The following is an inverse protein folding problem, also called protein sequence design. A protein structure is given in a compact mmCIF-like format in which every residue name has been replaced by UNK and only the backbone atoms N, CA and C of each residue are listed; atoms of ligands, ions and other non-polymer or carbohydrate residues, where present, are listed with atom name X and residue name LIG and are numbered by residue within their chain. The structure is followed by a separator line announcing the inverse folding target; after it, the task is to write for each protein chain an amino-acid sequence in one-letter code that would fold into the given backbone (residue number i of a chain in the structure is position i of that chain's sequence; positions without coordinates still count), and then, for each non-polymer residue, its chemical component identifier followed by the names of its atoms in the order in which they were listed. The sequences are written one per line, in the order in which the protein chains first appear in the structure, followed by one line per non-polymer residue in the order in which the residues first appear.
data_IF_005092453203
#
_entry.id   IF_005092453203
#
_cell.length_a   1.000
_cell.length_b   1.000
_cell.length_c   1.000
_cell.angle_alpha   90.00
_cell.angle_beta   90.00
_cell.angle_gamma   90.00
#
_symmetry.space_group_name_H-M   'P 1'
#
loop_
_entity.id
_entity.type
_entity.pdbx_description
1 polymer ?
#
# COMPACT_ATOMS: atom_id res chain seq x y z
N UNK A 1 12.34 10.33 8.93
CA UNK A 1 11.74 11.25 9.83
C UNK A 1 11.30 11.56 10.63
N UNK A 2 10.99 12.68 11.57
CA UNK A 2 10.57 12.70 12.42
C UNK A 2 9.05 13.06 12.56
N UNK A 3 8.43 13.90 13.58
CA UNK A 3 6.92 13.77 13.97
C UNK A 3 6.31 15.43 12.91
N UNK A 4 5.56 15.16 12.24
CA UNK A 4 4.59 15.72 11.89
C UNK A 4 3.70 16.47 12.80
N UNK A 5 4.16 17.69 12.57
CA UNK A 5 2.92 18.70 13.26
C UNK A 5 2.43 19.76 12.92
N UNK A 6 1.06 20.58 12.69
CA UNK A 6 1.10 21.38 12.18
C UNK A 6 0.32 22.19 12.89
N UNK A 7 0.41 23.67 13.40
CA UNK A 7 -0.21 24.88 14.52
C UNK A 7 0.29 23.95 16.21
N UNK A 8 1.22 23.04 16.07
CA UNK A 8 1.60 22.59 17.54
C UNK A 8 0.57 21.21 17.97
N UNK A 9 -0.42 20.65 16.38
CA UNK A 9 -0.90 19.39 16.68
C UNK A 9 -0.10 18.21 15.74
N UNK A 10 0.17 17.30 16.49
CA UNK A 10 0.42 15.77 15.66
C UNK A 10 -0.15 15.67 14.70
N UNK A 11 -0.16 15.11 13.67
CA UNK A 11 -0.45 14.20 12.76
C UNK A 11 -0.43 13.16 12.42
N UNK A 12 -1.08 11.87 12.12
CA UNK A 12 -1.02 10.89 11.96
C UNK A 12 0.12 10.66 10.09
N UNK A 13 0.78 10.98 10.01
CA UNK A 13 1.31 11.00 8.83
C UNK A 13 2.64 10.20 8.34
N UNK A 14 2.54 9.78 7.35
CA UNK A 14 4.36 9.35 6.89
C UNK A 14 4.78 9.70 5.64
N UNK A 15 6.24 10.20 5.90
CA UNK A 15 7.09 11.01 5.23
C UNK A 15 7.60 10.44 4.04
N UNK A 16 7.70 11.01 2.71
CA UNK A 16 8.51 10.29 1.78
C UNK A 16 9.09 11.01 0.87
N UNK A 17 10.42 10.80 0.75
CA UNK A 17 11.41 11.42 -0.01
C UNK A 17 11.00 11.45 -1.75
N UNK A 18 10.46 11.53 -2.80
CA UNK A 18 10.49 11.31 -4.35
C UNK A 18 10.83 11.77 -5.13
N UNK A 19 11.25 11.32 -6.08
CA UNK A 19 11.38 12.21 -7.73
C UNK A 19 10.06 12.26 -7.98
N UNK A 20 10.50 13.58 -9.05
CA UNK A 20 8.63 13.96 -9.99
C UNK A 20 8.26 12.82 -10.13
N UNK A 21 9.00 12.26 -11.33
CA UNK A 21 8.37 11.36 -12.23
C UNK A 21 7.40 10.23 -11.66
N UNK A 22 7.31 9.87 -10.15
CA UNK A 22 6.57 9.14 -8.88
C UNK A 22 5.54 9.24 -9.28
N UNK A 23 5.06 10.45 -9.77
CA UNK A 23 3.25 10.57 -9.47
C UNK A 23 2.81 10.15 -10.87
N UNK A 24 3.87 10.25 -11.90
CA UNK A 24 3.17 9.34 -13.30
C UNK A 24 3.25 7.65 -12.78
N UNK A 25 3.86 7.34 -12.13
CA UNK A 25 4.44 5.73 -11.87
C UNK A 25 3.47 5.28 -10.97
N UNK A 26 2.93 6.28 -9.87
CA UNK A 26 2.02 6.27 -8.38
C UNK A 26 0.56 6.00 -9.04
N UNK A 27 0.53 6.13 -10.74
CA UNK A 27 -1.26 6.78 -11.11
C UNK A 27 -1.99 7.43 -10.47
N UNK A 28 -1.43 8.66 -9.28
CA UNK A 28 -2.09 9.47 -8.41
C UNK A 28 -2.26 10.90 -9.20
N UNK A 29 -2.85 11.94 -8.83
CA UNK A 29 -3.35 13.46 -9.49
C UNK A 29 -3.43 14.12 -8.01
N UNK A 30 -3.18 15.01 -8.68
CA UNK A 30 -2.97 16.28 -8.10
C UNK A 30 -4.37 17.40 -7.91
N UNK A 31 -5.61 17.74 -6.72
CA UNK A 31 -6.36 18.45 -6.47
C UNK A 31 -6.16 19.94 -6.32
N UNK A 32 -5.10 20.05 -6.11
CA UNK A 32 -4.96 21.51 -5.77
C UNK A 32 -3.76 21.79 -5.87
N UNK A 33 -2.82 22.62 -6.14
CA UNK A 33 -1.49 23.49 -6.64
C UNK A 33 -0.90 22.62 -7.50
N UNK A 34 0.35 21.90 -7.52
CA UNK A 34 0.80 21.07 -8.07
C UNK A 34 2.47 19.86 -7.42
N UNK A 35 2.46 18.90 -8.23
CA UNK A 35 3.61 18.27 -7.29
C UNK A 35 4.96 18.59 -7.51
N UNK A 36 5.89 17.81 -6.82
CA UNK A 36 7.35 18.35 -6.96
C UNK A 36 7.85 17.84 -8.28
N UNK A 37 8.78 19.09 -8.94
CA UNK A 37 9.24 19.19 -10.21
C UNK A 37 11.04 19.28 -10.07
N UNK A 38 11.65 19.03 -11.05
CA UNK A 38 12.87 19.33 -11.32
C UNK A 38 13.35 20.04 -10.36
N UNK A 39 12.80 21.63 -10.62
CA UNK A 39 13.61 22.59 -9.72
C UNK A 39 13.65 22.18 -8.58
N UNK A 40 12.67 21.81 -7.93
CA UNK A 40 12.56 21.67 -6.39
C UNK A 40 13.67 20.72 -6.00
N UNK A 41 13.30 19.74 -6.30
CA UNK A 41 15.03 18.43 -6.94
C UNK A 41 16.18 19.21 -6.62
N UNK A 42 16.81 20.15 -7.87
CA UNK A 42 17.72 20.66 -7.54
C UNK A 42 17.99 21.61 -7.03
N UNK A 43 17.11 22.59 -6.56
CA UNK A 43 17.09 23.70 -5.16
C UNK A 43 17.08 23.00 -4.15
N UNK A 44 17.09 22.08 -4.00
CA UNK A 44 16.52 21.23 -2.57
C UNK A 44 15.15 21.67 -1.69
N UNK A 45 14.11 22.55 -2.03
CA UNK A 45 13.58 23.33 -1.86
C UNK A 45 12.61 22.83 -0.59
N UNK A 46 12.27 23.37 0.76
CA UNK A 46 11.66 22.60 2.04
C UNK A 46 10.03 22.57 1.43
N UNK A 47 9.77 21.95 0.59
CA UNK A 47 8.29 22.02 0.20
C UNK A 47 7.51 20.82 -0.06
N UNK A 48 6.53 20.53 0.48
CA UNK A 48 6.07 19.16 0.61
C UNK A 48 4.15 18.88 -0.39
N UNK A 49 4.21 18.27 -0.53
CA UNK A 49 2.87 17.44 -1.34
C UNK A 49 1.84 16.97 -0.20
N UNK A 50 0.87 17.15 0.51
CA UNK A 50 0.02 16.39 1.64
C UNK A 50 -0.67 15.36 0.34
N UNK A 51 -1.18 14.03 1.30
CA UNK A 51 -2.11 13.33 1.10
C UNK A 51 -3.26 13.85 1.69
N UNK A 52 -4.50 13.32 1.01
CA UNK A 52 -6.01 13.79 1.35
C UNK A 52 -6.83 13.53 3.21
N UNK A 53 -6.21 13.08 3.42
CA UNK A 53 -5.90 12.58 5.07
C UNK A 53 -4.69 13.11 5.91
N UNK A 54 -3.90 13.83 5.50
CA UNK A 54 -2.80 14.46 6.52
C UNK A 54 -3.51 15.96 6.18
N UNK A 55 -3.91 16.79 4.48
CA UNK A 55 -5.20 17.57 4.23
C UNK A 55 -5.99 17.91 5.33
N UNK A 56 -6.91 16.94 5.38
CA UNK A 56 -8.04 16.47 6.43
C UNK A 56 -7.49 17.22 7.54
N UNK A 57 -6.68 16.37 8.32
CA UNK A 57 -6.26 16.22 9.59
C UNK A 57 -5.51 17.59 10.43
N UNK A 58 -4.85 18.69 9.29
CA UNK A 58 -3.68 19.56 9.64
C UNK A 58 -4.94 20.61 9.18
N UNK A 59 -5.45 20.81 8.31
CA UNK A 59 -5.68 21.76 7.71
C UNK A 59 -7.57 21.87 7.77
N UNK A 60 -8.24 20.90 8.19
CA UNK A 60 -9.84 20.60 7.91
C UNK A 60 -10.52 21.46 6.76
N UNK A 61 -11.31 22.44 6.61
CA UNK A 61 -11.75 22.76 5.08
C UNK A 61 -10.73 24.48 4.70
N UNK A 62 -9.85 24.38 5.30
CA UNK A 62 -8.95 24.98 4.93
C UNK A 62 -8.40 24.70 3.62
N UNK A 63 -7.65 25.60 3.09
CA UNK A 63 -6.71 25.71 1.54
C UNK A 63 -5.48 25.65 2.51
N UNK A 64 -4.84 24.33 2.21
CA UNK A 64 -3.19 24.45 2.54
C UNK A 64 -2.42 24.24 1.87
N UNK A 65 -2.29 25.07 0.62
CA UNK A 65 -1.45 25.52 -0.51
C UNK A 65 -0.84 26.53 -0.07
N UNK A 66 0.38 26.85 0.33
CA UNK A 66 1.01 28.18 0.84
C UNK A 66 1.75 28.42 2.04
N UNK A 67 0.71 27.17 2.61
CA UNK A 67 1.11 27.44 4.40
C UNK A 67 2.31 25.92 4.78
N UNK A 68 2.48 26.19 5.89
CA UNK A 68 3.58 25.14 6.69
C UNK A 68 3.25 23.96 7.58
N UNK A 69 4.23 22.71 7.42
CA UNK A 69 3.65 21.93 8.06
C UNK A 69 4.85 21.36 8.63
N UNK A 70 5.10 21.21 9.73
CA UNK A 70 6.80 21.08 10.81
C UNK A 70 6.95 19.38 10.06
N UNK A 71 7.79 19.19 9.86
CA UNK A 71 8.25 17.53 9.85
C UNK A 71 9.97 17.35 11.06
N UNK A 72 9.70 16.52 11.42
CA UNK A 72 11.00 16.72 12.76
C UNK A 72 11.34 18.55 13.20
N UNK A 73 12.73 18.75 12.61
CA UNK A 73 12.91 20.46 12.98
C UNK A 73 12.94 21.31 11.87
N UNK A 74 12.26 21.24 10.88
CA UNK A 74 12.21 21.80 9.02
C UNK A 74 10.92 21.87 9.19
N UNK A 75 10.60 23.49 8.51
CA UNK A 75 9.29 23.52 8.04
C UNK A 75 9.42 23.23 6.61
N UNK A 76 8.17 22.89 6.07
CA UNK A 76 8.33 22.27 4.95
C UNK A 76 7.03 22.88 4.19
N UNK A 77 7.16 23.92 3.29
CA UNK A 77 5.82 24.69 2.74
C UNK A 77 4.92 23.76 1.60
N UNK A 78 3.85 23.61 1.81
CA UNK A 78 2.60 22.97 1.08
C UNK A 78 2.74 23.73 -0.34
N UNK A 79 2.99 22.78 -1.39
CA UNK A 79 2.50 23.48 -2.71
C UNK A 79 1.51 22.48 -3.90
N UNK A 80 1.34 21.72 -3.15
CA UNK A 80 -0.42 20.74 -3.63
C UNK A 80 -0.41 19.84 -2.68
N UNK A 81 -1.39 19.27 -3.08
CA UNK A 81 -2.45 18.14 -2.82
C UNK A 81 -3.00 17.14 -3.51
N UNK A 82 -2.91 15.68 -2.35
CA UNK A 82 -3.17 14.69 -3.85
C UNK A 82 -4.77 14.58 -3.49
N UNK A 83 -5.15 13.74 -4.83
CA UNK A 83 -6.23 13.49 -5.04
C UNK A 83 -6.82 12.17 -3.91
N UNK A 84 -7.99 12.70 -2.90
CA UNK A 84 -8.00 11.32 -2.45
C UNK A 84 -8.39 9.97 -3.05
N UNK A 85 -7.74 8.89 -2.57
CA UNK A 85 -8.25 7.51 -2.84
C UNK A 85 -8.87 6.80 -2.25
N UNK A 86 -9.89 6.51 -2.47
CA UNK A 86 -10.95 5.35 -1.84
C UNK A 86 -10.06 4.02 -2.03
N UNK A 87 -9.65 3.43 -0.69
CA UNK A 87 -8.97 2.21 -0.34
C UNK A 87 -10.17 1.36 -1.22
N UNK A 88 -10.18 0.92 -2.41
CA UNK A 88 -10.63 -0.36 -2.21
C UNK A 88 -9.99 -1.46 -2.13
N UNK A 89 -10.96 -2.69 -1.57
CA UNK A 89 -10.28 -3.72 -0.90
C UNK A 89 -9.95 -4.47 -1.90
N UNK A 90 -10.09 -4.62 -3.29
CA UNK A 90 -9.21 -4.87 -4.53
C UNK A 90 -7.75 -4.43 -4.84
N UNK A 91 -7.24 -5.39 -4.80
CA UNK A 91 -5.98 -5.68 -6.16
C UNK A 91 -4.71 -4.79 -5.78
N UNK A 92 -3.72 -5.46 -5.76
CA UNK A 92 -1.44 -5.60 -5.82
C UNK A 92 -1.68 -5.36 -4.31
N UNK A 93 -0.05 -5.42 -4.10
CA UNK A 93 0.48 -5.29 -3.02
C UNK A 93 1.42 -4.21 -3.27
N UNK A 94 1.26 -3.04 -3.93
CA UNK A 94 1.28 -1.74 -4.06
C UNK A 94 0.03 -1.13 -3.43
N UNK A 95 -1.53 -1.38 -3.68
CA UNK A 95 -2.57 -1.05 -2.99
C UNK A 95 -2.70 -1.23 -1.52
N UNK A 96 -1.53 -2.02 -0.71
CA UNK A 96 -2.24 -1.65 0.70
C UNK A 96 -1.59 -0.91 1.70
N UNK A 97 -1.10 0.12 0.86
CA UNK A 97 -0.33 1.61 1.16
C UNK A 97 -1.58 2.59 0.87
N UNK A 98 -1.93 2.92 2.41
CA UNK A 98 -2.97 4.09 2.54
C UNK A 98 -2.00 5.44 2.08
N UNK A 99 -2.11 5.78 0.36
CA UNK A 99 -1.36 6.88 0.00
C UNK A 99 -2.18 7.95 0.67
N UNK A 100 -3.04 8.05 1.47
CA UNK A 100 -4.18 9.40 1.92
C UNK A 100 -2.78 9.82 3.39
N UNK A 101 -2.78 8.91 3.65
CA UNK A 101 -1.66 9.63 4.79
C UNK A 101 -0.18 9.84 4.28
N UNK A 102 0.31 9.96 3.23
CA UNK A 102 1.28 10.18 3.15
C UNK A 102 1.71 11.80 2.68
N UNK A 103 2.80 12.25 2.94
CA UNK A 103 3.41 13.46 2.85
C UNK A 103 4.50 13.18 1.63
N UNK A 104 4.80 13.83 0.93
CA UNK A 104 5.99 13.67 -0.28
C UNK A 104 6.73 15.08 -0.77
N UNK A 105 7.89 14.17 -0.46
CA UNK A 105 8.99 15.67 -0.08
C UNK A 105 10.23 15.37 -1.32
N UNK A 106 11.19 16.01 -2.09
CA UNK A 106 11.92 16.45 -2.97
C UNK A 106 13.33 15.07 -2.30
N UNK A 107 13.06 13.91 -3.27
CA UNK A 107 14.20 12.86 -3.20
C UNK A 107 15.37 13.55 -2.22
N UNK A 108 16.28 14.61 -2.93
CA UNK A 108 17.33 14.79 -2.36
C UNK A 108 17.13 15.94 -0.76
N UNK A 109 16.27 16.24 -0.19
CA UNK A 109 15.77 16.35 0.65
C UNK A 109 15.97 15.52 1.97
N UNK A 110 15.41 14.24 1.74
CA UNK A 110 15.61 13.11 2.25
C UNK A 110 16.80 12.67 2.73
N UNK A 111 17.78 12.85 1.37
CA UNK A 111 19.06 12.15 1.41
C UNK A 111 19.70 12.91 2.21
N UNK A 112 19.50 14.13 2.19
CA UNK A 112 20.26 15.30 3.14
C UNK A 112 20.13 14.66 4.81
N UNK A 113 18.89 14.49 5.38
CA UNK A 113 18.66 14.26 6.06
C UNK A 113 18.83 12.83 6.89
N UNK A 114 18.98 11.85 5.85
CA UNK A 114 19.68 10.55 5.94
C UNK A 114 21.30 11.20 6.75
N UNK A 115 21.82 12.15 5.82
CA UNK A 115 23.48 11.88 6.02
C UNK A 115 23.68 12.32 7.56
N UNK A 116 22.47 13.34 8.05
CA UNK A 116 22.58 13.67 9.24
C UNK A 116 22.80 12.70 10.51
N UNK A 117 21.71 11.53 10.06
CA UNK A 117 21.94 10.36 11.30
C UNK A 117 22.56 9.38 11.17
N UNK A 118 23.26 9.22 10.23
CA UNK A 118 24.58 8.83 10.03
C UNK A 118 25.76 9.26 10.60
N UNK A 119 26.17 10.51 10.83
CA UNK A 119 26.88 11.28 11.71
C UNK A 119 26.62 11.90 12.77
N UNK A 120 25.92 10.45 13.90
CA UNK A 120 25.88 10.49 15.38
C UNK A 120 26.73 9.56 16.11
N UNK A 121 27.43 10.48 16.74
CA UNK A 121 28.42 10.34 17.40
C UNK A 121 29.05 8.96 18.21
N UNK A 122 30.30 8.38 18.29
CA UNK A 122 30.43 6.73 18.23
C UNK A 122 30.09 6.78 19.77
N UNK A 123 29.07 6.43 20.65
CA UNK A 123 28.86 6.53 21.93
C UNK A 123 30.03 6.28 22.70
N UNK A 124 30.23 7.04 24.35
CA UNK A 124 31.59 6.97 25.02
C UNK A 124 31.39 5.77 25.73
N UNK A 125 30.22 5.09 25.73
CA UNK A 125 30.04 3.93 26.46
C UNK A 125 30.41 2.74 25.89
N UNK A 126 31.21 1.74 26.49
CA UNK A 126 31.98 0.71 25.87
C UNK A 126 30.95 -0.56 25.39
N UNK A 127 30.29 -0.39 26.37
CA UNK A 127 28.23 -1.48 26.23
C UNK A 127 27.73 -0.74 24.96
N UNK A 128 27.89 0.60 24.74
CA UNK A 128 27.14 1.42 23.60
C UNK A 128 28.23 1.21 22.26
N UNK A 129 29.04 0.83 22.05
CA UNK A 129 30.33 0.96 21.35
C UNK A 129 29.78 -1.23 20.80
N UNK A 130 29.74 -1.49 21.30
CA UNK A 130 29.34 -3.42 21.72
C UNK A 130 28.29 -3.42 20.66
N UNK A 131 27.32 -2.72 21.42
CA UNK A 131 25.97 -3.10 20.61
C UNK A 131 26.00 -2.00 19.53
N UNK A 132 26.76 -0.79 19.02
CA UNK A 132 26.73 -0.35 17.50
C UNK A 132 27.54 -1.54 16.61
N UNK A 133 28.59 -2.19 16.94
CA UNK A 133 29.34 -2.84 16.49
C UNK A 133 28.04 -4.26 16.15
N UNK A 134 27.64 -5.08 17.19
CA UNK A 134 26.57 -5.46 16.68
C UNK A 134 25.75 -5.61 15.80
N UNK A 135 25.29 -4.33 15.97
CA UNK A 135 23.84 -3.77 14.69
C UNK A 135 24.74 -3.48 13.64
N UNK A 136 26.27 -3.05 13.64
CA UNK A 136 26.64 -2.81 12.00
C UNK A 136 27.47 -4.29 11.81
N UNK A 137 27.21 -5.83 12.09
CA UNK A 137 27.34 -6.68 12.04
C UNK A 137 25.77 -7.38 11.36
N UNK A 138 24.41 -6.69 11.91
CA UNK A 138 23.46 -7.11 11.55
C UNK A 138 22.99 -6.12 10.04
N UNK A 139 22.33 -6.45 9.11
CA UNK A 139 21.73 -4.99 8.33
C UNK A 139 21.21 -3.89 9.14
N UNK A 140 21.49 -2.69 8.48
CA UNK A 140 20.69 -1.61 9.26
C UNK A 140 18.94 -1.85 8.41
N UNK A 141 18.40 -1.56 9.29
CA UNK A 141 16.53 -1.49 9.18
C UNK A 141 16.46 -1.05 7.73
N UNK A 142 15.73 -1.39 6.99
CA UNK A 142 15.21 -0.51 5.80
C UNK A 142 15.29 0.86 6.00
N UNK A 143 15.20 1.73 7.30
CA UNK A 143 14.54 3.19 7.70
C UNK A 143 15.99 3.69 7.68
N UNK A 144 16.99 3.27 7.09
CA UNK A 144 18.53 3.57 7.32
C UNK A 144 19.37 3.30 6.29
N UNK A 145 18.34 3.37 5.05
CA UNK A 145 19.16 3.15 3.83
C UNK A 145 18.61 4.83 2.97
N UNK A 146 19.89 5.17 2.04
CA UNK A 146 19.45 6.30 1.57
C UNK A 146 18.33 6.24 0.05
N UNK A 147 18.25 5.31 0.12
CA UNK A 147 17.06 5.12 -0.90
C UNK A 147 15.71 3.71 -0.15
N UNK A 148 15.16 3.94 -0.12
CA UNK A 148 14.16 2.01 0.35
C UNK A 148 13.43 1.84 -0.78
N UNK A 149 12.94 2.56 -1.70
CA UNK A 149 12.18 1.73 -2.76
C UNK A 149 12.24 2.29 -4.12
N UNK A 150 12.92 1.99 -5.40
CA UNK A 150 12.66 1.74 -6.43
C UNK A 150 11.65 1.43 -7.71
N UNK A 151 10.49 2.48 -8.03
CA UNK A 151 9.17 2.12 -8.55
C UNK A 151 9.86 1.61 -10.10
N UNK A 152 9.48 0.76 -10.93
CA UNK A 152 9.94 0.80 -12.39
C UNK A 152 8.32 0.45 -12.83
N UNK A 153 8.07 1.15 -13.56
CA UNK A 153 7.02 1.24 -14.69
C UNK A 153 7.05 0.60 -15.98
N UNK A 154 6.70 -0.86 -16.09
CA UNK A 154 6.65 -1.20 -17.50
C UNK A 154 5.65 -1.13 -17.99
N UNK A 155 5.55 -0.59 -19.38
CA UNK A 155 4.39 -0.16 -20.43
C UNK A 155 3.41 -1.53 -20.76
N UNK A 156 4.40 -2.19 -20.62
CA UNK A 156 3.81 -4.04 -21.13
C UNK A 156 3.46 -4.96 -20.12
N UNK A 157 2.44 -5.38 -19.95
CA UNK A 157 2.21 -6.28 -18.59
C UNK A 157 2.82 -7.76 -18.87
N UNK A 158 2.91 -8.11 -20.16
CA UNK A 158 3.41 -9.56 -20.39
C UNK A 158 5.13 -9.25 -20.66
N UNK A 159 5.72 -8.36 -20.57
CA UNK A 159 6.86 -7.91 -20.18
C UNK A 159 7.25 -7.58 -18.95
N UNK A 160 6.55 -7.70 -17.96
CA UNK A 160 6.90 -7.39 -16.59
C UNK A 160 8.47 -8.32 -15.90
N UNK A 161 8.08 -9.31 -16.25
CA UNK A 161 8.99 -10.50 -15.87
C UNK A 161 9.97 -10.54 -16.61
N UNK A 162 10.24 -10.49 -17.64
CA UNK A 162 11.25 -10.61 -18.78
C UNK A 162 12.34 -9.15 -17.92
N UNK A 163 11.77 -7.87 -18.23
CA UNK A 163 12.16 -6.83 -17.45
C UNK A 163 12.72 -6.96 -16.14
N UNK A 164 11.90 -7.72 -15.03
CA UNK A 164 12.49 -7.84 -13.75
C UNK A 164 13.46 -8.77 -13.62
N UNK A 165 13.50 -9.52 -14.33
CA UNK A 165 14.77 -10.55 -14.56
C UNK A 165 16.31 -9.74 -15.24
N UNK A 166 16.06 -8.69 -16.39
CA UNK A 166 17.04 -7.56 -16.83
C UNK A 166 17.55 -6.67 -15.58
N UNK A 167 16.20 -6.39 -14.88
CA UNK A 167 17.04 -5.40 -13.72
C UNK A 167 17.31 -6.14 -12.67
N UNK A 168 17.06 -7.43 -12.23
CA UNK A 168 18.05 -7.99 -11.33
C UNK A 168 19.76 -8.29 -11.99
N UNK A 169 19.76 -8.36 -12.99
CA UNK A 169 20.97 -8.51 -13.65
C UNK A 169 21.94 -7.41 -13.50
N UNK A 170 21.34 -6.68 -13.83
CA UNK A 170 21.91 -4.89 -13.58
C UNK A 170 22.34 -5.05 -12.42
N UNK A 171 21.35 -4.63 -11.62
CA UNK A 171 22.00 -4.59 -10.21
C UNK A 171 22.83 -5.58 -9.39
N UNK A 172 22.53 -6.74 -9.77
CA UNK A 172 23.38 -7.49 -9.58
C UNK A 172 24.95 -7.46 -9.78
N UNK A 173 25.49 -7.05 -11.20
CA UNK A 173 26.54 -6.49 -11.56
C UNK A 173 27.39 -5.12 -10.72
N UNK A 174 26.26 -3.93 -10.51
CA UNK A 174 26.27 -3.12 -9.86
C UNK A 174 27.01 -3.17 -8.14
N UNK A 175 26.07 -4.41 -7.86
CA UNK A 175 26.22 -4.74 -6.30
C UNK A 175 27.45 -5.69 -5.85
N UNK A 176 28.05 -6.09 -6.86
CA UNK A 176 28.88 -7.34 -7.19
C UNK A 176 28.34 -8.83 -6.33
N UNK A 177 27.14 -9.16 -6.62
CA UNK A 177 26.21 -10.38 -6.22
C UNK A 177 26.04 -10.11 -5.08
N UNK A 178 26.18 -9.07 -4.40
CA UNK A 178 25.69 -8.83 -3.18
C UNK A 178 23.64 -9.32 -2.94
N UNK A 179 23.35 -9.82 -1.88
CA UNK A 179 22.27 -9.80 -1.94
C UNK A 179 21.17 -8.93 -1.14
N UNK A 180 21.11 -7.64 -1.81
CA UNK A 180 20.77 -6.49 -0.61
C UNK A 180 19.99 -5.74 -1.27
N UNK A 181 18.81 -6.42 -2.17
CA UNK A 181 17.75 -5.95 -2.68
C UNK A 181 16.75 -6.80 -2.93
N UNK A 182 15.28 -6.53 -3.02
CA UNK A 182 14.05 -7.36 -3.18
C UNK A 182 13.62 -7.16 -4.46
N UNK A 183 12.95 -7.64 -5.31
CA UNK A 183 12.14 -7.08 -6.67
C UNK A 183 10.92 -7.93 -6.32
N UNK A 184 9.81 -6.96 -6.23
CA UNK A 184 8.37 -7.28 -6.00
C UNK A 184 7.79 -6.61 -7.28
N UNK A 185 6.84 -8.15 -7.73
CA UNK A 185 6.36 -8.18 -8.60
C UNK A 185 4.80 -7.98 -8.47
N UNK A 186 3.81 -7.34 -8.59
CA UNK A 186 2.49 -7.07 -7.95
C UNK A 186 1.25 -8.21 -8.73
N UNK A 187 1.65 -8.02 -10.10
CA UNK A 187 0.48 -8.86 -10.10
C UNK A 187 0.66 -10.67 -10.67
N UNK A 188 2.05 -10.62 -9.98
CA UNK A 188 2.19 -12.41 -9.67
C UNK A 188 1.44 -12.94 -7.90
N UNK A 189 1.09 -11.42 -7.31
CA UNK A 189 0.24 -11.90 -5.89
C UNK A 189 -0.74 -11.58 -6.60
N UNK A 190 -1.52 -10.92 -7.31
CA UNK A 190 -2.98 -10.96 -7.39
C UNK A 190 -3.28 -12.27 -8.02
N UNK A 191 -2.91 -13.26 -9.21
CA UNK A 191 -3.16 -14.11 -9.49
C UNK A 191 -2.97 -15.52 -8.77
N UNK A 192 -2.09 -15.46 -7.42
CA UNK A 192 -2.62 -16.32 -6.50
C UNK A 192 -3.84 -16.08 -5.81
N UNK A 193 -3.57 -14.92 -5.21
CA UNK A 193 -5.43 -14.70 -4.66
C UNK A 193 -6.35 -14.78 -5.25
N UNK A 194 -6.36 -14.24 -6.78
CA UNK A 194 -7.86 -14.90 -7.63
C UNK A 194 -7.68 -16.21 -7.74
N UNK A 195 -6.99 -17.28 -7.95
CA UNK A 195 -6.93 -18.69 -7.93
C UNK A 195 -7.51 -19.09 -6.45
N UNK A 196 -7.56 -18.66 -5.63
CA UNK A 196 -7.77 -19.36 -3.96
C UNK A 196 -8.99 -18.63 -3.73
N UNK A 197 -9.34 -17.84 -4.67
CA UNK A 197 -10.79 -17.20 -4.50
C UNK A 197 -11.93 -17.68 -4.96
N UNK A 198 -11.26 -18.66 -6.63
CA UNK A 198 -12.38 -19.12 -7.47
C UNK A 198 -12.12 -20.44 -7.16
N UNK A 199 -11.34 -21.02 -6.01
CA UNK A 199 -11.32 -22.23 -5.40
C UNK A 199 -12.36 -22.53 -4.38
N UNK A 200 -12.75 -21.34 -3.53
CA UNK A 200 -13.42 -20.58 -2.57
C UNK A 200 -14.45 -20.93 -3.07
N UNK A 201 -14.93 -20.07 -3.52
CA UNK A 201 -16.60 -20.03 -4.78
C UNK A 201 -16.85 -21.28 -5.37
N UNK A 202 -15.71 -21.93 -5.86
CA UNK A 202 -16.33 -23.10 -6.21
C UNK A 202 -17.29 -24.21 -5.11
N UNK A 203 -16.41 -24.03 -4.37
CA UNK A 203 -16.46 -24.95 -2.71
C UNK A 203 -17.86 -24.79 -2.21
N UNK A 204 -18.03 -23.46 -1.91
CA UNK A 204 -19.19 -22.63 -1.38
C UNK A 204 -20.05 -22.95 -2.16
N UNK A 205 -20.25 -22.71 -3.72
CA UNK A 205 -20.98 -23.60 -4.73
C UNK A 205 -21.80 -24.70 -4.51
N UNK A 206 -20.73 -25.87 -4.66
CA UNK A 206 -21.00 -26.88 -4.22
C UNK A 206 -21.90 -27.64 -3.03
N UNK A 207 -21.42 -26.89 -1.66
CA UNK A 207 -21.90 -26.90 -0.75
C UNK A 207 -23.07 -26.57 -0.75
N UNK A 208 -23.96 -25.32 -1.24
CA UNK A 208 -25.61 -24.46 -1.65
C UNK A 208 -25.85 -25.65 -2.57
N UNK A 209 -25.01 -26.44 -3.80
CA UNK A 209 -26.00 -27.17 -4.21
C UNK A 209 -26.44 -28.01 -3.53
N UNK A 210 -25.48 -29.21 -3.20
CA UNK A 210 -25.89 -30.07 -2.37
C UNK A 210 -27.04 -30.10 -0.93
N UNK A 211 -26.48 -28.89 -0.23
CA UNK A 211 -27.75 -28.03 0.98
C UNK A 211 -29.26 -27.90 0.33
N UNK A 212 -29.35 -28.04 -1.14
CA UNK A 212 -30.31 -27.12 -1.64
C UNK A 212 -30.94 -28.49 -2.12
N UNK A 213 -30.48 -29.33 -2.58
CA UNK A 213 -30.63 -30.83 -3.51
C UNK A 213 -31.14 -32.05 -1.98
N UNK A 214 -30.25 -31.72 -1.14
CA UNK A 214 -30.81 -32.32 0.16
C UNK A 214 -32.53 -32.18 0.77
N UNK A 215 -32.18 -30.70 0.87
CA UNK A 215 -33.51 -29.98 1.26
C UNK A 215 -34.51 -29.70 0.31
N UNK A 216 -34.36 -30.18 -0.94
CA UNK A 216 -35.76 -30.58 -2.13
C UNK A 216 -35.91 -31.99 -1.59
N UNK A 217 -35.02 -32.86 -2.07
CA UNK A 217 -35.53 -34.21 -1.78
C UNK A 217 -36.65 -34.52 -0.06
N UNK A 218 -35.75 -33.61 1.27
CA UNK A 218 -36.75 -33.22 2.39
C UNK A 218 -38.33 -33.34 2.12
N UNK A 219 -38.21 -32.12 1.28
CA UNK A 219 -39.52 -31.03 0.62
C UNK A 219 -40.68 -32.49 0.25
N UNK A 220 -39.91 -33.26 -0.63
CA UNK A 220 -40.95 -34.04 -1.63
C UNK A 220 -41.09 -35.08 -0.50
N UNK A 221 -40.13 -35.80 0.51
CA UNK A 221 -40.56 -36.51 1.15
C UNK A 221 -41.81 -36.64 1.87
N UNK A 222 -41.64 -35.04 2.69
CA UNK A 222 -43.01 -34.70 3.33
C UNK A 222 -44.28 -34.35 2.67
N UNK A 223 -44.23 -34.25 1.54
CA UNK A 223 -45.07 -33.83 0.50
C UNK A 223 -45.80 -34.93 0.51
N UNK A 224 -44.93 -36.16 -0.17
CA UNK A 224 -45.81 -37.49 -0.47
C UNK A 224 -46.31 -38.07 0.46
N UNK A 225 -45.41 -38.68 2.05
CA UNK A 225 -45.94 -38.59 3.04
C UNK A 225 -47.39 -37.86 3.58
N UNK A 226 -47.94 -36.55 2.76
CA UNK A 226 -48.72 -35.78 3.21
C UNK A 226 -49.76 -36.15 2.10
N UNK A 227 -49.63 -35.82 1.14
CA UNK A 227 -50.56 -36.74 0.37
C UNK A 227 -50.88 -38.37 0.17
N UNK A 228 -50.13 -38.99 0.98
CA UNK A 228 -50.53 -40.47 0.74
C UNK A 228 -50.91 -40.71 1.90
N UNK A 229 -51.08 -39.62 3.25
CA UNK A 229 -51.85 -40.24 4.32
C UNK A 229 -53.41 -39.10 3.98
N UNK A 230 -53.31 -38.15 3.25
CA UNK A 230 -55.03 -37.65 2.59
C UNK A 230 -55.35 -38.28 1.55
N UNK A 231 -54.51 -39.27 0.86
CA UNK A 231 -55.12 -39.61 -0.69
C UNK A 231 -56.80 -40.20 -0.29
N UNK A 232 -56.81 -41.06 0.74
CA UNK A 232 -58.86 -41.18 0.84
C UNK A 232 -59.57 -40.03 1.13
N UNK A 233 -58.70 -38.71 1.70
CA UNK A 233 -59.85 -37.82 1.75
C UNK A 233 -59.93 -36.98 0.56
N UNK A 234 -59.24 -37.23 -0.39
CA UNK A 234 -59.09 -36.36 -1.55
C UNK A 234 -59.99 -37.34 -2.26
N UNK A 235 -59.63 -38.35 -2.71
CA UNK A 235 -60.59 -39.46 -3.10
C UNK A 235 -61.83 -39.60 -3.11
N UNK A 236 -62.29 -39.20 -1.67
CA UNK A 236 -63.84 -38.68 -1.39
C UNK A 236 -64.35 -37.82 -2.09
N UNK A 237 -63.73 -36.96 -1.89
CA UNK A 237 -64.11 -35.20 -2.67
C UNK A 237 -64.07 -35.45 -3.82
N UNK A 238 -63.41 -36.09 -4.57
CA UNK A 238 -63.91 -36.46 -6.62
C UNK A 238 -64.71 -37.11 -6.45
N UNK A 239 -65.85 -37.57 -5.87
CA UNK A 239 -66.73 -38.60 -5.68
C UNK A 239 -68.15 -37.79 -5.55
N UNK A 240 -67.60 -36.92 -5.52
CA UNK A 240 -68.97 -36.15 -4.55
C UNK A 240 -68.71 -34.73 -6.01
#
# INVERSE_FOLDING_TARGET
FGEVTVAGKALDARVWATAPDYLHTSHQRIVTGRFIDQQDVTKRAHVCVLGAEVKRQGFAFENPVGKFVKIGLSNFRVIGVMEERVLEMEETTFALRDLNRDIYLPITVGMEDFQIYTEQAIPMNPMAVIALMYAAMERPPLNRRPISEICVQVKDSDKTIPAADVIKHIIDRRHKAIPDFKITIPIVQLRQQQATQRIFNVVMGAIAAISLLVGGIGIMNIMLATVTQRAREIGVRRCI
#
